data_IF_225807909367
#
_entry.id   IF_225807909367
#
_cell.length_a   1.000
_cell.length_b   1.000
_cell.length_c   1.000
_cell.angle_alpha   90.00
_cell.angle_beta   90.00
_cell.angle_gamma   90.00
#
_symmetry.space_group_name_H-M   'P 1'
#
loop_
_entity.id
_entity.type
_entity.pdbx_description
1 polymer ?
#
# COMPACT_ATOMS: atom_id res chain seq x y z
N UNK A 1 -22.59 -10.93 -14.71
CA UNK A 1 -21.80 -9.74 -15.04
C UNK A 1 -20.48 -9.85 -14.60
N UNK A 2 -19.46 -9.80 -15.32
CA UNK A 2 -17.73 -10.66 -14.88
C UNK A 2 -17.12 -9.39 -14.60
N UNK A 3 -16.26 -10.06 -13.68
CA UNK A 3 -15.33 -8.93 -13.31
C UNK A 3 -14.59 -8.40 -14.34
N UNK A 4 -14.16 -9.13 -15.08
CA UNK A 4 -13.48 -8.49 -16.25
C UNK A 4 -14.24 -6.91 -17.04
N UNK A 5 -15.96 -6.92 -16.63
CA UNK A 5 -16.47 -5.92 -17.18
C UNK A 5 -16.63 -4.48 -16.44
N UNK A 6 -16.03 -5.09 -14.80
CA UNK A 6 -15.94 -3.63 -13.74
C UNK A 6 -14.54 -3.41 -14.29
N UNK A 7 -13.88 -4.39 -14.43
CA UNK A 7 -12.48 -4.36 -14.24
C UNK A 7 -12.26 -2.89 -15.47
N UNK A 8 -12.68 -3.50 -16.50
CA UNK A 8 -12.83 -2.70 -17.78
C UNK A 8 -13.64 -1.41 -17.80
N UNK A 9 -14.94 -1.15 -17.22
CA UNK A 9 -15.99 -0.28 -17.20
C UNK A 9 -15.14 0.85 -15.92
N UNK A 10 -13.92 0.23 -15.04
CA UNK A 10 -13.38 1.26 -14.36
C UNK A 10 -12.30 1.93 -15.25
N UNK A 11 -11.57 1.41 -15.77
CA UNK A 11 -10.84 1.83 -16.91
C UNK A 11 -11.46 3.00 -17.83
N UNK A 12 -12.45 2.49 -18.07
CA UNK A 12 -13.31 3.11 -18.79
C UNK A 12 -14.12 4.16 -18.41
N UNK A 13 -14.33 4.56 -17.22
CA UNK A 13 -14.94 5.14 -16.66
C UNK A 13 -13.78 6.58 -16.43
N UNK A 14 -14.02 7.71 -16.90
CA UNK A 14 -13.05 9.28 -17.51
C UNK A 14 -12.58 9.61 -15.85
N UNK A 15 -11.21 9.50 -15.77
CA UNK A 15 -10.11 9.68 -15.04
C UNK A 15 -11.00 11.55 -14.62
N UNK A 16 -11.27 12.07 -15.26
CA UNK A 16 -11.96 13.18 -15.15
C UNK A 16 -13.37 13.21 -14.22
N UNK A 17 -14.00 12.29 -13.56
CA UNK A 17 -15.67 12.47 -12.36
C UNK A 17 -14.80 11.84 -11.78
N UNK A 18 -14.22 10.92 -11.33
CA UNK A 18 -13.80 10.43 -10.07
C UNK A 18 -12.70 11.72 -9.20
N UNK A 19 -11.91 12.31 -9.69
CA UNK A 19 -11.39 13.38 -9.37
C UNK A 19 -11.88 14.20 -8.68
N UNK A 20 -13.07 14.58 -8.64
CA UNK A 20 -14.08 15.77 -8.18
C UNK A 20 -14.74 15.18 -7.05
N UNK A 21 -14.71 13.92 -6.59
CA UNK A 21 -15.64 12.87 -5.87
C UNK A 21 -15.11 12.15 -4.75
N UNK A 22 -13.59 11.53 -5.10
CA UNK A 22 -13.07 11.02 -4.18
C UNK A 22 -12.02 11.42 -2.79
N UNK A 23 -12.52 11.67 -1.65
CA UNK A 23 -11.90 12.19 -0.40
C UNK A 23 -10.52 11.85 -0.16
N UNK A 24 -10.32 10.36 -0.84
CA UNK A 24 -9.08 10.51 -0.73
C UNK A 24 -8.38 9.24 -2.33
N UNK A 25 -7.90 9.40 -3.00
CA UNK A 25 -7.78 8.25 -4.07
C UNK A 25 -7.03 7.29 -4.11
N UNK A 26 -5.83 7.64 -3.15
CA UNK A 26 -4.89 6.17 -2.53
C UNK A 26 -6.02 5.27 -1.62
N UNK A 27 -6.97 5.73 -0.99
CA UNK A 27 -7.64 4.78 -0.05
C UNK A 27 -8.73 3.99 -0.94
N UNK A 28 -8.85 4.37 -2.20
CA UNK A 28 -9.75 3.48 -3.71
C UNK A 28 -8.55 3.10 -4.28
N UNK A 29 -7.37 2.85 -4.49
CA UNK A 29 -6.42 1.96 -4.76
C UNK A 29 -6.24 1.33 -3.64
N UNK A 30 -6.04 1.21 -2.62
CA UNK A 30 -5.95 0.24 -1.49
C UNK A 30 -7.15 -0.85 -1.11
N UNK A 31 -8.52 -0.19 -1.42
CA UNK A 31 -9.70 -1.16 -1.53
C UNK A 31 -9.63 -1.81 -2.96
N UNK A 32 -8.81 -1.88 -4.05
CA UNK A 32 -9.10 -2.35 -5.02
C UNK A 32 -7.84 -3.63 -5.23
N UNK A 33 -6.87 -2.96 -4.30
CA UNK A 33 -6.09 -3.97 -4.17
C UNK A 33 -6.66 -5.19 -2.92
N UNK A 34 -7.49 -5.00 -2.22
CA UNK A 34 -7.94 -5.55 -0.66
C UNK A 34 -9.28 -6.15 -1.55
N UNK A 35 -10.08 -6.05 -2.61
CA UNK A 35 -10.55 -7.01 -3.69
C UNK A 35 -9.96 -8.34 -4.14
N UNK A 36 -9.05 -7.78 -4.97
CA UNK A 36 -8.08 -8.79 -5.52
C UNK A 36 -7.67 -9.55 -4.85
N UNK A 37 -6.71 -9.25 -3.64
CA UNK A 37 -6.55 -10.38 -2.99
C UNK A 37 -7.39 -10.97 -2.46
N UNK A 38 -8.86 -10.61 -1.98
CA UNK A 38 -9.79 -11.49 -1.63
C UNK A 38 -10.19 -12.71 -2.73
N UNK A 39 -10.32 -12.08 -4.08
CA UNK A 39 -10.22 -13.15 -5.36
C UNK A 39 -9.60 -13.76 -5.56
N UNK A 40 -8.55 -13.46 -5.20
CA UNK A 40 -7.17 -14.91 -5.23
C UNK A 40 -7.64 -15.96 -4.45
N UNK A 41 -7.76 -15.56 -2.86
CA UNK A 41 -8.62 -16.27 -1.98
C UNK A 41 -9.24 -17.06 -2.38
N UNK A 42 -10.35 -16.36 -3.04
CA UNK A 42 -11.51 -17.63 -3.32
C UNK A 42 -11.26 -18.45 -4.32
N UNK A 43 -10.63 -17.50 -5.48
CA UNK A 43 -9.67 -18.78 -6.48
C UNK A 43 -9.06 -19.76 -5.73
N UNK A 44 -8.55 -19.68 -5.41
CA UNK A 44 -7.25 -20.97 -4.49
C UNK A 44 -8.25 -21.27 -3.71
N UNK A 45 -8.93 -21.22 -3.17
CA UNK A 45 -9.64 -22.00 -2.37
C UNK A 45 -11.00 -22.97 -3.39
N UNK A 46 -11.17 -22.47 -4.51
CA UNK A 46 -12.13 -23.14 -5.80
C UNK A 46 -11.31 -23.94 -6.03
N UNK A 47 -10.17 -23.96 -6.50
CA UNK A 47 -8.89 -24.53 -6.69
C UNK A 47 -8.78 -25.87 -5.87
N UNK A 48 -8.38 -25.32 -4.96
CA UNK A 48 -8.18 -26.53 -3.63
C UNK A 48 -9.33 -27.42 -3.79
N UNK A 49 -10.98 -27.00 -3.03
CA UNK A 49 -11.72 -28.22 -3.51
C UNK A 49 -12.02 -29.18 -4.88
N UNK A 50 -11.65 -28.08 -6.03
CA UNK A 50 -11.34 -29.10 -7.56
C UNK A 50 -10.59 -30.39 -7.07
N UNK A 51 -9.36 -30.05 -7.02
CA UNK A 51 -8.51 -31.12 -6.55
C UNK A 51 -8.84 -31.71 -5.73
N UNK A 52 -8.81 -31.66 -4.47
CA UNK A 52 -9.94 -32.65 -3.71
C UNK A 52 -10.96 -33.20 -4.07
N UNK A 53 -12.02 -33.18 -4.82
CA UNK A 53 -12.83 -33.74 -6.01
C UNK A 53 -11.95 -34.60 -6.75
N UNK A 54 -11.33 -33.96 -7.51
CA UNK A 54 -10.46 -35.18 -8.36
C UNK A 54 -9.80 -35.69 -7.82
N UNK A 55 -8.76 -35.80 -6.79
CA UNK A 55 -8.59 -37.09 -5.92
C UNK A 55 -9.23 -37.80 -5.19
N UNK A 56 -10.45 -37.63 -4.95
CA UNK A 56 -11.87 -38.64 -4.67
C UNK A 56 -11.73 -39.08 -5.69
N UNK A 57 -12.55 -38.63 -7.27
CA UNK A 57 -12.77 -39.39 -8.12
C UNK A 57 -11.43 -40.45 -9.03
N UNK A 58 -10.26 -40.00 -8.31
CA UNK A 58 -8.98 -40.90 -8.56
C UNK A 58 -9.02 -42.54 -7.82
N UNK A 59 -9.40 -41.78 -6.93
CA UNK A 59 -9.56 -42.90 -5.69
C UNK A 59 -10.43 -43.82 -6.42
N UNK A 60 -11.99 -43.40 -6.84
CA UNK A 60 -13.11 -44.31 -7.29
C UNK A 60 -12.49 -44.83 -8.25
N UNK A 61 -12.28 -44.25 -9.20
CA UNK A 61 -11.59 -45.16 -10.30
C UNK A 61 -10.63 -46.17 -10.19
N UNK A 62 -9.59 -46.13 -9.83
CA UNK A 62 -9.01 -47.09 -8.56
C UNK A 62 -8.79 -48.57 -8.42
N UNK A 63 -10.50 -47.95 -7.21
CA UNK A 63 -10.98 -48.81 -6.73
C UNK A 63 -11.75 -49.66 -8.06
N UNK A 64 -12.85 -49.02 -8.46
CA UNK A 64 -13.84 -49.70 -9.36
C UNK A 64 -12.54 -50.54 -10.62
N UNK A 65 -10.95 -50.24 -10.84
CA UNK A 65 -10.25 -51.06 -11.59
C UNK A 65 -9.77 -52.10 -10.88
N UNK A 66 -9.77 -52.38 -9.43
CA UNK A 66 -9.19 -52.78 -8.69
C UNK A 66 -10.33 -54.11 -8.93
N UNK A 67 -11.81 -53.73 -8.75
CA UNK A 67 -12.73 -54.62 -8.90
C UNK A 67 -12.57 -55.68 -10.36
N UNK A 68 -12.50 -54.69 -11.41
CA UNK A 68 -12.51 -55.35 -12.79
C UNK A 68 -11.36 -56.20 -12.69
N UNK A 69 -10.29 -56.14 -12.17
CA UNK A 69 -8.74 -56.95 -12.25
C UNK A 69 -9.56 -58.54 -11.77
N UNK A 70 -10.24 -57.88 -9.97
CA UNK A 70 -10.10 -59.14 -9.68
C UNK A 70 -11.78 -60.26 -10.03
N UNK A 71 -12.56 -59.54 -10.55
CA UNK A 71 -13.40 -60.19 -11.50
C UNK A 71 -12.90 -60.92 -12.25
N UNK A 72 -12.50 -60.32 -13.45
CA UNK A 72 -11.36 -60.97 -14.35
C UNK A 72 -10.48 -62.08 -14.26
N UNK A 73 -9.65 -62.08 -12.68
CA UNK A 73 -8.82 -63.40 -12.56
C UNK A 73 -9.79 -64.27 -11.85
N UNK A 74 -11.16 -63.96 -11.35
CA UNK A 74 -11.87 -65.01 -10.96
C UNK A 74 -12.70 -65.84 -11.93
N UNK A 75 -13.10 -65.03 -13.30
CA UNK A 75 -13.27 -65.51 -14.43
C UNK A 75 -12.28 -66.82 -14.89
N UNK A 76 -11.40 -66.17 -15.28
CA UNK A 76 -10.28 -67.09 -15.26
C UNK A 76 -9.72 -68.56 -14.62
N UNK A 77 -10.03 -68.09 -13.25
CA UNK A 77 -10.10 -69.64 -12.34
C UNK A 77 -10.91 -70.44 -12.45
N UNK A 78 -12.29 -69.52 -12.89
CA UNK A 78 -13.93 -70.36 -12.89
C UNK A 78 -13.92 -71.27 -14.35
N UNK A 79 -13.13 -70.66 -15.58
CA UNK A 79 -12.69 -71.49 -16.49
C UNK A 79 -11.98 -72.67 -16.14
N UNK A 80 -11.01 -72.49 -15.65
CA UNK A 80 -9.55 -73.39 -15.73
C UNK A 80 -9.79 -74.23 -14.94
N UNK A 81 -11.52 -74.42 -14.21
CA UNK A 81 -11.49 -75.24 -13.50
C UNK A 81 -13.19 -76.49 -13.83
N UNK A 82 -13.22 -75.72 -15.00
CA UNK A 82 -14.88 -75.81 -16.20
C UNK A 82 -16.05 -75.38 -15.58
N UNK A 83 -15.88 -74.78 -14.31
CA UNK A 83 -17.06 -73.87 -13.69
C UNK A 83 -17.81 -72.91 -14.57
N UNK A 84 -17.95 -73.31 -15.47
CA UNK A 84 -18.95 -72.40 -16.64
C UNK A 84 -19.61 -71.39 -16.09
N UNK A 85 -20.32 -72.00 -15.11
CA UNK A 85 -21.76 -70.50 -14.42
C UNK A 85 -21.39 -69.79 -13.64
N UNK A 86 -19.87 -69.75 -12.94
CA UNK A 86 -19.13 -68.95 -12.19
C UNK A 86 -18.36 -68.28 -12.74
N UNK A 87 -17.87 -68.49 -14.23
CA UNK A 87 -17.15 -67.90 -15.02
C UNK A 87 -17.95 -66.80 -15.71
N UNK A 88 -19.43 -67.59 -16.03
CA UNK A 88 -20.06 -66.13 -17.16
C UNK A 88 -20.51 -65.10 -15.71
N UNK A 89 -21.05 -65.74 -14.50
CA UNK A 89 -21.31 -64.48 -13.15
C UNK A 89 -20.11 -63.34 -13.52
N UNK A 90 -19.04 -64.22 -12.85
CA UNK A 90 -17.99 -63.22 -12.38
C UNK A 90 -17.63 -62.43 -14.02
N UNK A 91 -17.90 -62.87 -15.58
CA UNK A 91 -17.86 -61.68 -16.47
C UNK A 91 -19.27 -60.72 -16.20
N UNK A 92 -19.71 -61.25 -16.35
CA UNK A 92 -21.29 -60.16 -15.91
C UNK A 92 -20.81 -59.25 -15.14
N UNK A 93 -20.17 -59.68 -14.03
CA UNK A 93 -19.85 -58.45 -13.10
C UNK A 93 -18.41 -57.73 -13.42
N UNK A 94 -17.79 -58.37 -14.18
CA UNK A 94 -16.48 -57.63 -14.56
C UNK A 94 -17.06 -56.39 -15.78
N UNK A 95 -18.07 -57.04 -16.41
CA UNK A 95 -18.16 -55.65 -17.62
C UNK A 95 -19.03 -54.70 -17.37
N UNK A 96 -19.90 -54.91 -16.14
CA UNK A 96 -20.86 -53.86 -15.98
C UNK A 96 -19.93 -53.44 -14.81
N UNK A 97 -18.29 -53.43 -14.35
CA UNK A 97 -17.96 -52.53 -13.26
C UNK A 97 -16.52 -52.16 -14.75
N UNK A 98 -17.04 -52.29 -15.66
CA UNK A 98 -15.78 -51.85 -16.94
C UNK A 98 -16.92 -50.30 -17.23
N UNK A 99 -17.86 -50.78 -17.71
CA UNK A 99 -18.75 -49.77 -17.92
C UNK A 99 -18.48 -48.69 -16.91
N UNK A 100 -18.78 -48.70 -15.33
CA UNK A 100 -18.73 -47.79 -14.40
C UNK A 100 -17.46 -47.41 -14.77
N UNK A 101 -16.17 -48.02 -14.77
CA UNK A 101 -15.03 -47.52 -14.72
C UNK A 101 -14.68 -46.36 -15.72
N UNK A 102 -14.86 -46.86 -17.23
CA UNK A 102 -15.09 -45.76 -18.64
C UNK A 102 -15.60 -44.32 -18.11
N UNK A 103 -17.25 -44.60 -17.64
CA UNK A 103 -17.94 -43.13 -16.87
C UNK A 103 -16.98 -42.74 -15.83
N UNK A 104 -16.24 -43.31 -14.97
CA UNK A 104 -15.71 -42.20 -14.06
C UNK A 104 -14.22 -42.12 -14.06
N UNK A 105 -13.71 -42.67 -15.45
CA UNK A 105 -12.46 -41.97 -15.80
C UNK A 105 -12.62 -40.56 -16.92
N UNK A 106 -14.08 -41.20 -17.75
CA UNK A 106 -14.36 -39.66 -18.53
C UNK A 106 -14.72 -38.46 -17.71
N UNK A 107 -15.52 -38.79 -16.48
CA UNK A 107 -15.36 -37.39 -15.63
C UNK A 107 -14.39 -37.28 -14.62
N UNK A 108 -13.03 -38.02 -14.36
CA UNK A 108 -11.96 -37.27 -14.09
C UNK A 108 -11.43 -37.03 -15.09
N UNK A 109 -11.71 -36.93 -16.49
CA UNK A 109 -10.67 -36.16 -16.94
C UNK A 109 -11.56 -35.26 -17.41
N UNK A 110 -12.80 -34.91 -17.43
CA UNK A 110 -13.44 -33.75 -17.65
C UNK A 110 -12.97 -32.45 -16.57
N UNK A 111 -13.18 -33.55 -14.98
CA UNK A 111 -12.52 -32.67 -13.69
C UNK A 111 -11.17 -31.97 -13.78
N UNK A 112 -10.46 -32.91 -14.48
CA UNK A 112 -8.88 -32.48 -14.72
C UNK A 112 -8.69 -31.33 -15.38
N UNK A 113 -9.65 -31.34 -16.68
CA UNK A 113 -9.94 -30.21 -17.52
C UNK A 113 -9.97 -29.28 -17.23
N UNK A 114 -11.44 -29.50 -16.22
CA UNK A 114 -11.43 -27.77 -15.47
C UNK A 114 -10.42 -26.75 -14.39
N UNK A 115 -9.73 -28.35 -13.60
CA UNK A 115 -8.54 -27.69 -12.78
C UNK A 115 -7.49 -27.22 -13.80
N UNK A 116 -7.19 -27.62 -14.64
CA UNK A 116 -6.12 -26.68 -15.43
C UNK A 116 -7.10 -25.53 -15.56
N UNK A 117 -7.98 -25.09 -16.23
CA UNK A 117 -8.76 -24.09 -16.36
C UNK A 117 -8.84 -22.54 -15.18
N UNK A 118 -8.68 -23.68 -14.29
CA UNK A 118 -9.11 -22.80 -12.87
C UNK A 118 -7.73 -22.12 -12.49
N UNK A 119 -6.44 -23.45 -12.61
CA UNK A 119 -5.00 -23.27 -12.88
C UNK A 119 -4.80 -21.59 -13.65
N UNK A 120 -5.30 -21.47 -14.95
CA UNK A 120 -4.93 -20.82 -15.49
C UNK A 120 -5.80 -19.26 -15.39
N UNK A 121 -6.39 -19.55 -14.62
CA UNK A 121 -7.18 -17.87 -13.92
C UNK A 121 -6.85 -17.69 -13.10
N UNK A 122 -6.08 -18.18 -12.20
CA UNK A 122 -5.62 -17.89 -11.24
C UNK A 122 -4.14 -16.96 -11.55
N UNK A 123 -3.15 -17.79 -13.24
CA UNK A 123 -2.37 -17.20 -13.27
C UNK A 123 -2.03 -15.41 -13.54
N UNK A 124 -3.18 -15.75 -14.45
CA UNK A 124 -3.47 -14.07 -15.01
C UNK A 124 -4.43 -13.31 -13.77
N UNK A 125 -5.02 -13.64 -12.92
CA UNK A 125 -5.04 -13.07 -11.66
C UNK A 125 -3.84 -12.21 -10.77
N UNK A 126 -3.01 -13.33 -10.43
CA UNK A 126 -1.32 -13.45 -10.03
C UNK A 126 -0.64 -12.17 -11.03
N UNK A 127 -0.73 -12.07 -12.34
CA UNK A 127 0.03 -11.65 -13.20
C UNK A 127 -0.09 -10.04 -13.12
N UNK A 128 -2.10 -9.92 -13.21
CA UNK A 128 -2.49 -8.43 -12.95
C UNK A 128 -2.27 -8.23 -11.23
N UNK A 129 -2.84 -8.93 -10.41
CA UNK A 129 -2.10 -8.47 -9.13
C UNK A 129 -0.79 -7.40 -9.21
N UNK A 130 0.34 -8.34 -9.51
CA UNK A 130 1.37 -7.78 -9.82
C UNK A 130 1.83 -6.95 -10.51
N UNK A 131 1.51 -6.91 -11.57
CA UNK A 131 1.24 -5.44 -12.35
C UNK A 131 0.43 -3.69 -11.70
N UNK A 132 -0.58 -4.35 -11.06
CA UNK A 132 -1.44 -3.33 -10.20
C UNK A 132 -0.75 -2.79 -9.09
N UNK A 133 -0.41 -4.03 -8.76
CA UNK A 133 0.60 -3.30 -7.25
C UNK A 133 2.01 -2.73 -7.61
N UNK A 134 2.69 -2.99 -8.74
CA UNK A 134 3.57 -2.23 -9.44
C UNK A 134 2.82 -0.39 -9.93
N UNK A 135 2.03 -0.17 -10.13
CA UNK A 135 1.01 0.35 -10.38
C UNK A 135 0.81 1.33 -9.42
N UNK A 136 0.18 1.20 -8.02
CA UNK A 136 0.06 1.65 -6.95
C UNK A 136 0.99 1.73 -6.72
N UNK A 137 2.35 1.56 -6.50
CA UNK A 137 3.71 1.89 -5.82
C UNK A 137 4.09 3.19 -6.87
N UNK A 138 4.09 3.11 -7.97
CA UNK A 138 4.42 4.84 -8.62
C UNK A 138 3.22 5.84 -8.69
N UNK A 139 1.78 5.45 -8.31
CA UNK A 139 0.93 6.36 -8.01
C UNK A 139 1.13 6.77 -6.92
N UNK A 140 0.97 6.08 -5.59
CA UNK A 140 1.07 6.65 -4.30
C UNK A 140 2.72 7.35 -4.00
N UNK A 141 3.76 7.01 -4.93
CA UNK A 141 4.73 8.10 -4.79
C UNK A 141 4.94 9.21 -5.64
N UNK A 142 4.22 9.19 -6.70
CA UNK A 142 3.76 10.86 -7.37
C UNK A 142 2.48 11.66 -6.81
N UNK A 143 1.93 10.87 -5.55
CA UNK A 143 1.10 11.81 -5.29
C UNK A 143 1.54 12.27 -4.14
N UNK A 144 2.53 11.39 -3.32
CA UNK A 144 3.13 12.05 -2.08
C UNK A 144 4.66 13.37 -2.69
N UNK A 145 5.13 13.00 -3.89
CA UNK A 145 6.03 14.24 -4.52
C UNK A 145 4.88 15.21 -4.98
N UNK A 146 4.07 14.86 -5.31
CA UNK A 146 3.17 16.01 -5.99
C UNK A 146 3.06 16.77 -4.32
N UNK A 147 2.30 16.32 -3.29
CA UNK A 147 1.85 16.90 -2.28
C UNK A 147 3.19 17.48 -1.50
N UNK A 148 4.32 16.89 -1.62
CA UNK A 148 5.58 18.17 -0.92
C UNK A 148 5.66 19.16 -2.10
N UNK A 149 5.62 18.99 -3.56
CA UNK A 149 5.52 20.10 -3.99
C UNK A 149 4.59 21.00 -3.78
N UNK A 150 3.52 21.00 -3.87
CA UNK A 150 2.14 21.63 -3.04
C UNK A 150 2.65 22.13 -1.92
N UNK A 151 2.85 21.28 -0.91
CA UNK A 151 3.08 22.20 0.23
C UNK A 151 4.83 23.24 0.33
N UNK A 152 5.58 22.86 -0.50
CA UNK A 152 6.43 23.52 -0.56
C UNK A 152 6.44 25.05 -1.44
N UNK A 153 5.66 24.84 -2.81
CA UNK A 153 4.85 25.81 -3.21
C UNK A 153 3.92 27.07 -2.33
N UNK A 154 3.25 26.30 -1.64
CA UNK A 154 2.50 27.03 -0.80
C UNK A 154 3.25 27.54 0.62
N UNK A 155 4.03 26.59 1.24
CA UNK A 155 5.63 27.50 2.06
C UNK A 155 6.23 28.73 1.37
N UNK A 156 6.74 28.57 -0.12
CA UNK A 156 7.30 29.63 -0.73
C UNK A 156 5.87 30.83 -0.84
N UNK A 157 4.72 30.31 -0.79
CA UNK A 157 4.49 31.15 -1.56
C UNK A 157 3.80 32.28 0.22
N UNK A 158 3.54 31.20 0.92
CA UNK A 158 3.99 32.00 2.40
C UNK A 158 4.37 32.83 3.33
N UNK A 159 6.34 32.62 2.14
CA UNK A 159 7.21 33.34 2.20
C UNK A 159 7.01 34.52 1.49
N UNK A 160 6.39 35.84 1.69
CA UNK A 160 6.03 37.05 1.29
C UNK A 160 7.11 38.11 2.09
N UNK A 161 7.98 38.12 1.27
CA UNK A 161 9.14 38.98 0.79
C UNK A 161 8.61 40.17 2.09
N UNK A 162 7.79 40.87 2.55
CA UNK A 162 6.71 41.53 3.43
C UNK A 162 7.18 40.95 4.74
N UNK A 163 7.25 39.56 5.01
CA UNK A 163 7.53 39.16 6.73
C UNK A 163 9.28 39.71 6.83
N UNK A 164 10.43 39.04 6.07
CA UNK A 164 11.64 40.13 6.05
C UNK A 164 11.50 41.04 6.30
N UNK A 165 11.10 41.95 5.11
CA UNK A 165 10.63 44.00 5.00
C UNK A 165 10.31 43.69 6.27
N UNK A 166 9.51 43.51 7.06
CA UNK A 166 8.60 43.70 8.38
C UNK A 166 9.32 43.31 9.43
N UNK A 167 10.43 42.44 9.50
CA UNK A 167 11.27 42.10 10.45
C UNK A 167 12.79 43.36 10.51
N UNK A 168 13.01 43.55 9.73
CA UNK A 168 13.73 44.70 8.93
C UNK A 168 13.29 46.19 9.48
N UNK A 169 12.38 46.35 9.50
CA UNK A 169 11.52 48.07 10.06
C UNK A 169 10.94 47.46 11.70
N UNK A 170 11.09 46.53 12.03
CA UNK A 170 11.25 46.16 13.21
C UNK A 170 12.51 46.49 14.40
N UNK A 171 13.86 46.38 13.21
CA UNK A 171 14.97 46.49 14.13
C UNK A 171 15.47 47.67 13.29
N UNK A 172 14.84 48.50 12.57
CA UNK A 172 15.20 50.00 12.82
C UNK A 172 14.25 50.43 13.58
N UNK A 173 13.04 50.55 13.83
CA UNK A 173 12.18 50.77 14.95
C UNK A 173 13.10 50.89 16.62
N UNK A 174 13.62 49.70 16.44
CA UNK A 174 14.31 49.28 17.97
C UNK A 174 15.68 49.72 17.71
N UNK A 175 16.19 50.20 16.91
CA UNK A 175 17.89 51.29 16.80
C UNK A 175 17.13 52.84 17.04
N UNK A 176 15.91 53.12 16.18
CA UNK A 176 15.59 54.60 16.32
C UNK A 176 15.23 54.56 18.32
N UNK A 177 14.80 53.82 18.53
CA UNK A 177 14.62 53.50 20.29
C UNK A 177 15.60 53.87 21.04
N UNK A 178 16.46 53.14 20.77
CA UNK A 178 17.78 53.13 21.92
C UNK A 178 18.67 54.22 21.30
N UNK A 179 18.67 55.06 20.19
CA UNK A 179 19.27 56.11 19.80
C UNK A 179 18.75 57.44 20.52
N UNK A 180 17.63 57.29 20.79
CA UNK A 180 16.56 58.12 20.85
C UNK A 180 16.21 57.84 23.10
N UNK A 181 16.89 56.81 23.33
CA UNK A 181 17.13 56.14 24.86
C UNK A 181 18.08 57.29 24.99
N UNK A 182 19.43 56.79 24.11
CA UNK A 182 21.17 57.08 24.43
C UNK A 182 21.14 59.34 24.16
N UNK A 183 19.99 59.28 23.02
CA UNK A 183 20.06 61.38 23.67
C UNK A 183 19.14 61.61 24.47
N UNK A 184 17.94 60.79 25.02
CA UNK A 184 17.52 61.29 26.09
C UNK A 184 18.31 60.94 27.73
N UNK A 185 19.23 60.08 27.29
CA UNK A 185 20.27 59.68 28.63
C UNK A 185 21.37 61.12 28.67
N UNK A 186 21.47 61.62 27.32
CA UNK A 186 22.49 63.07 27.53
C UNK A 186 21.94 64.42 28.06
N UNK A 187 20.82 64.31 28.18
CA UNK A 187 19.62 64.90 28.45
C UNK A 187 19.46 64.74 30.19
N UNK A 188 19.66 63.87 30.89
CA UNK A 188 19.94 63.26 32.14
C UNK A 188 21.05 63.04 33.02
N UNK A 189 22.08 63.54 32.22
CA UNK A 189 23.49 63.82 32.97
C UNK A 189 23.55 65.44 33.52
N UNK A 190 22.69 65.20 35.20
CA UNK A 190 23.26 66.12 35.58
C UNK A 190 24.29 67.62 35.27
N UNK A 191 24.41 68.65 34.77
CA UNK A 191 25.82 69.31 34.83
C UNK A 191 26.16 69.17 36.31
N UNK A 192 27.81 68.87 36.09
CA UNK A 192 28.33 69.07 37.50
C UNK A 192 28.11 70.16 38.52
N UNK A 193 27.46 70.18 39.23
CA UNK A 193 26.93 71.10 40.01
C UNK A 193 28.47 71.62 41.10
N UNK A 194 28.77 72.75 39.69
CA UNK A 194 29.97 73.47 40.28
C UNK A 194 29.67 73.83 42.10
N UNK A 195 30.58 73.50 42.78
CA UNK A 195 30.71 73.62 44.24
C UNK A 195 31.68 75.43 44.77
N UNK A 196 31.09 76.36 44.08
CA UNK A 196 32.06 77.71 44.26
C UNK A 196 32.47 78.19 45.27
N UNK A 197 32.19 77.47 46.34
CA UNK A 197 33.16 78.01 47.65
C UNK A 197 34.51 77.10 47.54
N UNK A 198 34.59 75.95 47.14
CA UNK A 198 35.81 74.75 46.46
C UNK A 198 36.57 75.85 45.51
N UNK A 199 36.44 76.56 44.67
CA UNK A 199 36.95 76.96 43.31
C UNK A 199 37.71 78.30 44.14
N UNK A 200 36.89 79.14 44.93
CA UNK A 200 37.79 80.24 45.65
C UNK A 200 38.33 79.40 46.08
N UNK A 201 38.32 78.52 47.50
CA UNK A 201 39.37 78.14 48.40
C UNK A 201 40.67 77.50 47.48
N UNK A 202 40.57 77.10 46.19
CA UNK A 202 41.44 76.23 45.17
C UNK A 202 42.19 77.71 45.14
N UNK A 203 41.61 78.64 44.52
CA UNK A 203 42.39 79.94 43.95
C UNK A 203 43.41 80.58 45.19
N UNK A 204 42.56 81.05 46.02
CA UNK A 204 43.20 81.72 47.10
C UNK A 204 44.56 80.52 47.98
N UNK A 205 44.21 79.43 47.66
CA UNK A 205 45.48 78.75 48.01
C UNK A 205 46.63 78.77 46.86
N UNK A 206 46.42 78.50 45.66
CA UNK A 206 46.88 78.72 44.28
C UNK A 206 47.94 80.08 44.30
N UNK A 207 47.06 81.36 44.65
CA UNK A 207 47.75 82.54 44.95
C UNK A 207 48.74 82.56 45.96
N UNK A 208 48.56 81.94 47.30
CA UNK A 208 49.54 81.70 48.89
C UNK A 208 51.01 80.90 48.02
N UNK A 209 50.79 80.17 47.29
CA UNK A 209 51.77 79.52 46.42
C UNK A 209 52.44 80.08 45.17
N UNK A 210 51.85 80.46 44.54
CA UNK A 210 52.53 81.67 43.68
C UNK A 210 53.39 82.98 43.97
N UNK A 211 52.67 83.64 45.80
CA UNK A 211 53.57 84.26 46.23
C UNK A 211 54.64 83.71 46.81
N UNK A 212 55.02 82.79 47.64
CA UNK A 212 56.15 82.17 48.19
C UNK A 212 57.15 81.76 47.21
N UNK A 213 56.96 82.44 46.23
CA UNK A 213 58.36 81.83 45.29
C UNK A 213 58.94 83.10 44.40
#
# INVERSE_FOLDING_TARGET
MGIFKRISRMFQADVHELLDKAENPISMLNQYMRELDEQVGKAKNALAQQLYLEKRQEQLVAETAAVVAKRTRQAELAVAKNEDGIAKLALQEKLQAETRLNLFTEQLEAMKQQTVKIHEQIDVLLEKYSELSYKRLVLVSRAHAAKVQQQTQAAIASFNADSAVKGFNRVEDYVQKLEAQAAAGAYFVPAPVVNLDLQEAVERELVKLKEAK
#
